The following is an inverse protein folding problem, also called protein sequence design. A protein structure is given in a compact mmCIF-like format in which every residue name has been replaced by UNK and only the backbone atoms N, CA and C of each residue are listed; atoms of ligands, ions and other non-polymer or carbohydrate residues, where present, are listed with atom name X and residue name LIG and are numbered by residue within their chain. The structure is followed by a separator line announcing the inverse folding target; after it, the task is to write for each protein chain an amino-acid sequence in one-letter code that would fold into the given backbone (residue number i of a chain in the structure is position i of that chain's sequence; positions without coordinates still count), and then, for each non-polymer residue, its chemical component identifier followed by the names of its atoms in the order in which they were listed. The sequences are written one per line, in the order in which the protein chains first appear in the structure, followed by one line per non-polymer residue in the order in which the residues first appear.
data_IF_526965881669
#
_entry.id   IF_526965881669
#
_cell.length_a   1.000
_cell.length_b   1.000
_cell.length_c   1.000
_cell.angle_alpha   90.00
_cell.angle_beta   90.00
_cell.angle_gamma   90.00
#
_symmetry.space_group_name_H-M   'P 1'
#
loop_
_entity.id
_entity.type
_entity.pdbx_description
1 polymer ?
#
# COMPACT_ATOMS: atom_id res chain seq x y z
N UNK A 1 -11.68 -6.01 22.80
CA UNK A 1 -12.11 -5.57 21.85
C UNK A 1 -11.68 -6.20 20.46
N UNK A 2 -13.08 -6.75 20.37
CA UNK A 2 -13.27 -7.61 18.58
C UNK A 2 -13.33 -7.07 17.95
N UNK A 3 -12.26 -5.87 17.28
CA UNK A 3 -12.74 -4.95 15.96
C UNK A 3 -13.45 -6.05 15.02
N UNK A 4 -14.75 -5.51 14.89
CA UNK A 4 -15.32 -6.26 14.07
C UNK A 4 -14.84 -5.87 12.37
N UNK A 5 -14.08 -5.94 11.76
CA UNK A 5 -12.87 -6.11 10.41
C UNK A 5 -13.86 -6.62 9.44
N UNK A 6 -15.27 -7.09 9.68
CA UNK A 6 -16.35 -7.37 8.76
C UNK A 6 -16.70 -6.33 7.34
N UNK A 7 -16.86 -5.09 8.00
CA UNK A 7 -17.18 -3.67 7.32
C UNK A 7 -16.27 -2.85 7.01
N UNK A 8 -15.05 -3.76 6.01
CA UNK A 8 -14.08 -2.60 5.21
C UNK A 8 -14.51 -2.55 3.72
N UNK A 9 -15.26 -1.56 3.73
CA UNK A 9 -15.81 -0.97 2.25
C UNK A 9 -14.67 -1.18 1.10
N UNK A 10 -13.61 -1.63 1.34
CA UNK A 10 -12.42 -1.18 0.58
C UNK A 10 -11.56 -2.75 -0.22
N UNK A 11 -12.42 -2.96 -1.44
CA UNK A 11 -12.19 -4.30 -2.19
C UNK A 11 -10.85 -4.44 -2.64
N UNK A 12 -9.75 -3.43 -2.87
CA UNK A 12 -8.70 -3.40 -3.04
C UNK A 12 -7.75 -3.86 -2.27
N UNK A 13 -8.21 -3.23 -0.81
CA UNK A 13 -7.87 -3.65 0.37
C UNK A 13 -8.24 -5.25 1.04
N UNK A 14 -7.08 -5.96 0.37
CA UNK A 14 -7.79 -7.06 0.36
C UNK A 14 -7.95 -7.60 1.94
N UNK A 15 -9.38 -8.30 2.22
CA UNK A 15 -9.74 -8.71 3.23
C UNK A 15 -8.39 -9.58 4.33
N UNK A 16 -7.79 -8.83 5.46
CA UNK A 16 -6.77 -9.85 5.88
C UNK A 16 -7.11 -10.16 7.08
N UNK A 17 -7.32 -11.93 6.74
CA UNK A 17 -7.37 -12.86 7.82
C UNK A 17 -6.03 -13.11 8.34
N UNK A 18 -6.08 -12.57 9.37
CA UNK A 18 -5.08 -13.11 10.36
C UNK A 18 -4.53 -14.81 10.79
N UNK A 19 -3.57 -15.36 10.30
CA UNK A 19 -3.40 -16.72 11.41
C UNK A 19 -3.44 -16.96 12.74
N UNK A 20 -3.77 -17.77 13.21
CA UNK A 20 -3.63 -17.86 14.58
C UNK A 20 -2.15 -17.19 15.06
N UNK A 21 -1.08 -17.30 14.63
CA UNK A 21 0.24 -17.22 14.90
C UNK A 21 0.40 -15.49 14.70
N UNK A 22 -0.16 -14.70 13.59
CA UNK A 22 -0.53 -13.84 13.24
C UNK A 22 -0.92 -12.83 14.17
N UNK A 23 -2.03 -13.51 14.47
CA UNK A 23 -3.42 -12.69 15.44
C UNK A 23 -2.68 -12.35 16.99
N UNK A 24 -1.81 -13.59 17.32
CA UNK A 24 -1.35 -12.89 18.57
C UNK A 24 -0.12 -12.68 19.10
N UNK A 25 0.53 -12.34 17.14
CA UNK A 25 1.79 -11.33 16.88
C UNK A 25 1.23 -9.73 17.16
N UNK A 26 0.00 -9.61 16.46
CA UNK A 26 -0.96 -8.37 16.73
C UNK A 26 -1.43 -8.11 17.70
N UNK A 27 -2.39 -8.82 18.95
CA UNK A 27 -2.43 -8.83 20.02
C UNK A 27 -0.43 -8.43 20.99
N UNK A 28 0.09 -8.81 20.65
CA UNK A 28 1.00 -8.39 21.82
C UNK A 28 1.47 -6.95 21.09
N UNK A 29 1.95 -7.15 19.29
CA UNK A 29 2.26 -4.99 19.30
C UNK A 29 1.28 -4.44 20.13
N UNK A 30 0.09 -4.62 19.51
CA UNK A 30 -1.03 -3.68 19.99
C UNK A 30 -1.08 -3.36 21.74
N UNK A 31 -0.72 -4.27 22.32
CA UNK A 31 -0.82 -3.79 23.93
C UNK A 31 0.75 -2.87 24.96
N UNK A 32 1.80 -2.40 23.39
CA UNK A 32 2.41 -1.34 23.35
C UNK A 32 1.97 -0.36 23.04
N UNK A 33 3.27 0.96 23.23
CA UNK A 33 2.85 2.02 22.07
C UNK A 33 2.77 1.82 20.75
N UNK A 34 1.49 1.91 20.20
CA UNK A 34 1.46 1.94 18.35
C UNK A 34 1.87 3.21 17.86
N UNK A 35 2.29 3.91 17.20
CA UNK A 35 2.53 5.05 15.96
C UNK A 35 1.48 5.31 15.70
N UNK A 36 1.09 6.91 15.68
CA UNK A 36 -0.41 7.81 15.42
C UNK A 36 -0.66 8.08 14.03
N UNK A 37 0.72 7.88 13.26
CA UNK A 37 0.83 8.50 11.81
C UNK A 37 2.52 7.40 11.45
N UNK A 38 1.68 6.85 9.95
CA UNK A 38 2.84 6.18 9.15
C UNK A 38 3.33 7.04 7.73
N UNK A 39 4.65 7.43 7.86
CA UNK A 39 5.00 7.62 6.43
C UNK A 39 5.50 6.26 5.34
N UNK A 40 5.11 6.10 4.63
CA UNK A 40 5.63 5.21 3.66
C UNK A 40 6.19 5.96 2.13
N UNK A 41 7.45 5.45 1.77
CA UNK A 41 7.97 5.73 0.45
C UNK A 41 7.58 4.26 -0.23
N UNK A 42 7.11 4.85 -1.70
CA UNK A 42 7.31 3.49 -2.67
C UNK A 42 8.07 3.81 -3.46
N UNK A 43 9.49 3.11 -3.28
CA UNK A 43 10.85 2.86 -3.85
C UNK A 43 11.28 1.81 -3.97
N UNK A 44 12.04 1.36 -5.21
CA UNK A 44 12.45 0.44 -5.63
C UNK A 44 11.94 -0.72 -6.56
N UNK A 45 10.92 -0.28 -7.38
CA UNK A 45 10.31 -0.83 -8.11
C UNK A 45 10.77 -1.23 -9.69
N UNK A 46 11.47 0.24 -10.07
CA UNK A 46 12.16 -0.30 -11.25
C UNK A 46 13.35 -1.27 -11.13
N UNK A 47 14.20 -1.23 -9.95
CA UNK A 47 14.60 -1.99 -9.71
C UNK A 47 14.70 -3.23 -9.73
N UNK A 48 13.39 -3.42 -9.13
CA UNK A 48 12.61 -5.38 -8.87
C UNK A 48 12.24 -5.52 -10.56
N UNK A 49 11.84 -4.63 -11.13
CA UNK A 49 11.34 -5.56 -12.80
C UNK A 49 13.00 -5.46 -13.08
N UNK A 50 13.64 -4.50 -13.25
CA UNK A 50 14.92 -4.88 -13.78
C UNK A 50 15.34 -6.33 -13.61
N UNK A 51 15.99 -6.26 -12.48
CA UNK A 51 16.30 -8.10 -11.35
C UNK A 51 15.22 -9.08 -12.47
N UNK A 52 14.02 -8.64 -12.91
CA UNK A 52 13.43 -9.89 -13.65
C UNK A 52 12.83 -9.60 -15.10
N UNK A 53 13.74 -8.67 -15.50
CA UNK A 53 13.70 -9.00 -16.97
C UNK A 53 11.70 -8.15 -17.67
N UNK A 54 11.45 -7.38 -16.41
CA UNK A 54 10.24 -6.72 -16.36
C UNK A 54 10.59 -5.51 -16.71
N UNK A 55 9.38 -4.85 -17.70
CA UNK A 55 9.02 -3.52 -17.64
C UNK A 55 8.91 -2.85 -16.43
N UNK A 56 9.55 -1.33 -16.16
CA UNK A 56 8.80 -0.61 -14.83
C UNK A 56 7.32 -0.11 -14.73
N UNK A 57 6.75 -0.84 -15.45
CA UNK A 57 5.21 -0.77 -15.11
C UNK A 57 4.68 -1.73 -13.90
N UNK A 58 5.48 -3.05 -15.08
CA UNK A 58 5.09 -4.06 -13.84
C UNK A 58 5.87 -4.39 -12.75
N UNK A 59 7.40 -3.36 -12.53
CA UNK A 59 7.64 -3.06 -11.14
C UNK A 59 6.49 -2.18 -10.21
N UNK A 60 6.13 -1.10 -10.67
CA UNK A 60 5.01 -0.17 -10.70
C UNK A 60 3.37 -0.38 -9.67
N UNK A 61 3.36 -1.96 -10.66
CA UNK A 61 2.22 -2.39 -10.45
C UNK A 61 2.35 -3.25 -8.86
N UNK A 62 3.06 -4.11 -8.96
CA UNK A 62 3.45 -5.11 -8.36
C UNK A 62 3.95 -4.34 -6.65
N UNK A 63 4.69 -2.87 -6.97
CA UNK A 63 4.67 -1.96 -5.50
C UNK A 63 3.59 -1.37 -4.91
N UNK A 64 2.12 -1.55 -5.74
CA UNK A 64 1.04 -0.87 -5.85
C UNK A 64 0.22 -1.68 -4.30
N UNK A 65 0.57 -3.12 -5.36
CA UNK A 65 -0.16 -4.61 -4.75
C UNK A 65 0.36 -4.55 -3.35
N UNK A 66 1.97 -4.29 -3.04
CA UNK A 66 2.70 -4.53 -1.61
C UNK A 66 1.99 -3.47 -0.51
N UNK A 67 2.07 -2.20 -1.27
CA UNK A 67 1.63 -0.78 -0.33
C UNK A 67 -0.03 -1.25 -0.33
N UNK A 68 -1.17 -2.27 -0.79
CA UNK A 68 -2.29 -2.42 -0.41
C UNK A 68 -1.87 -3.26 0.65
N UNK A 69 -1.24 -4.29 0.23
CA UNK A 69 -0.58 -5.39 1.87
C UNK A 69 -0.30 -4.43 2.82
N UNK A 70 0.59 -3.56 2.91
CA UNK A 70 0.82 -2.43 3.87
C UNK A 70 0.06 -1.78 4.86
N UNK A 71 -1.52 -1.24 3.90
CA UNK A 71 -2.32 -0.55 4.24
C UNK A 71 -3.10 -1.66 4.82
N UNK A 72 -3.74 -2.47 4.48
CA UNK A 72 -4.39 -3.45 5.43
C UNK A 72 -3.62 -3.97 6.85
N UNK A 73 -2.24 -3.88 7.22
CA UNK A 73 -1.36 -4.28 8.39
C UNK A 73 -1.60 -3.27 9.31
N UNK A 74 -1.68 -1.55 8.32
CA UNK A 74 -1.72 -0.27 9.26
C UNK A 74 -3.19 -0.27 10.23
N UNK A 75 -4.09 -1.00 8.99
CA UNK A 75 -5.61 -0.66 9.44
C UNK A 75 -5.14 -1.91 10.43
N UNK A 76 -5.07 -2.87 10.79
CA UNK A 76 -4.96 -3.86 11.45
C UNK A 76 -5.13 -3.69 13.06
N UNK A 77 -4.20 -2.60 13.20
CA UNK A 77 -3.04 -2.13 14.02
C UNK A 77 -4.15 -0.32 14.69
N UNK A 78 -5.15 -0.19 13.89
CA UNK A 78 -5.56 0.94 14.04
C UNK A 78 -4.81 2.18 13.87
N UNK A 79 -4.01 2.75 12.93
CA UNK A 79 -2.95 3.46 13.15
C UNK A 79 -3.94 4.19 11.73
N UNK A 80 -4.06 5.92 12.70
CA UNK A 80 -5.22 6.70 12.08
C UNK A 80 -4.82 7.27 10.93
N UNK A 81 -3.54 7.56 10.47
CA UNK A 81 -3.20 8.58 9.57
C UNK A 81 -2.05 7.58 8.97
N UNK A 82 -2.10 7.99 7.55
CA UNK A 82 -0.75 7.46 6.73
C UNK A 82 -0.36 8.32 5.49
N UNK A 83 0.82 8.54 4.99
CA UNK A 83 0.85 9.52 4.35
C UNK A 83 1.65 8.32 3.41
N UNK A 84 1.73 8.63 2.07
CA UNK A 84 2.87 8.09 1.64
C UNK A 84 2.66 9.16 0.23
N UNK A 85 4.30 8.61 -0.21
CA UNK A 85 5.08 9.91 -1.09
C UNK A 85 5.35 8.89 -2.48
N UNK A 86 4.65 9.18 -3.62
CA UNK A 86 4.32 8.36 -4.69
C UNK A 86 5.50 8.66 -6.02
N UNK A 87 5.30 10.30 -6.22
CA UNK A 87 5.58 11.09 -7.25
C UNK A 87 6.40 11.77 -6.83
N UNK A 88 8.05 11.96 -7.45
CA UNK A 88 8.33 13.58 -7.15
C UNK A 88 8.91 13.95 -8.24
N UNK A 89 9.25 15.02 -8.16
CA UNK A 89 9.87 16.14 -9.63
C UNK A 89 10.67 15.07 -10.50
N UNK A 90 11.48 14.78 -9.70
CA UNK A 90 12.67 13.59 -10.58
C UNK A 90 12.33 12.70 -11.73
N UNK A 91 11.05 12.38 -11.28
CA UNK A 91 10.10 10.76 -11.62
C UNK A 91 10.24 11.81 -13.33
N UNK A 92 9.50 13.09 -13.27
CA UNK A 92 9.30 13.77 -14.92
C UNK A 92 10.59 13.56 -15.85
N UNK A 93 11.74 13.12 -15.22
CA UNK A 93 12.85 12.96 -15.85
C UNK A 93 13.02 11.66 -17.01
N UNK A 94 11.94 10.93 -16.43
CA UNK A 94 12.16 9.67 -16.58
C UNK A 94 10.88 9.26 -18.50
N UNK A 95 11.30 8.15 -19.07
CA UNK A 95 10.17 8.34 -20.37
C UNK A 95 9.35 8.71 -20.03
N UNK A 96 8.45 9.25 -21.22
CA UNK A 96 6.80 10.00 -21.25
C UNK A 96 6.39 8.84 -21.40
N UNK A 97 6.15 7.69 -21.65
CA UNK A 97 5.86 6.18 -21.44
C UNK A 97 5.60 5.85 -19.88
N UNK A 98 6.46 5.89 -19.32
CA UNK A 98 6.53 5.03 -17.62
C UNK A 98 6.07 6.41 -17.20
N UNK A 99 6.49 7.87 -17.54
CA UNK A 99 5.79 9.01 -16.55
C UNK A 99 3.63 8.44 -16.85
N UNK A 100 4.08 8.23 -18.17
CA UNK A 100 1.94 8.41 -18.30
C UNK A 100 1.84 7.09 -17.46
N UNK A 101 2.23 6.15 -17.38
CA UNK A 101 1.67 4.71 -17.09
C UNK A 101 1.78 5.04 -15.45
N UNK A 102 3.04 5.82 -14.86
CA UNK A 102 2.76 5.91 -13.32
C UNK A 102 1.57 6.96 -12.80
N UNK A 103 0.99 7.81 -13.70
CA UNK A 103 0.30 8.71 -13.34
C UNK A 103 -0.97 8.17 -13.49
N UNK A 104 -1.21 7.27 -14.81
CA UNK A 104 -2.73 6.52 -14.72
C UNK A 104 -2.79 5.39 -13.71
N UNK A 105 -1.29 4.83 -13.24
CA UNK A 105 -1.80 4.01 -11.78
C UNK A 105 -2.30 4.59 -10.66
N UNK A 106 -1.92 5.88 -10.70
CA UNK A 106 -1.68 6.81 -9.67
C UNK A 106 -3.43 7.07 -9.45
N UNK A 107 -4.28 7.69 -10.44
CA UNK A 107 -5.58 7.83 -11.09
C UNK A 107 -6.34 7.04 -10.47
N UNK A 108 -5.85 5.27 -10.83
CA UNK A 108 -6.75 4.45 -10.75
C UNK A 108 -6.64 3.90 -9.42
N UNK A 109 -5.61 4.10 -8.35
CA UNK A 109 -5.47 4.07 -7.10
C UNK A 109 -6.38 4.70 -6.23
N UNK A 110 -6.41 6.01 -6.66
CA UNK A 110 -7.25 6.91 -5.78
C UNK A 110 -8.73 6.85 -6.34
N UNK A 111 -9.10 6.78 -7.64
CA UNK A 111 -9.87 6.11 -8.01
C UNK A 111 -11.11 5.06 -7.02
N UNK A 112 -9.82 3.92 -6.80
CA UNK A 112 -10.74 3.05 -6.23
C UNK A 112 -11.11 3.33 -4.65
N UNK A 113 -10.19 3.77 -4.30
CA UNK A 113 -9.92 4.60 -2.80
C UNK A 113 -11.00 5.01 -2.64
N UNK A 114 -11.52 6.70 -3.42
CA UNK A 114 -12.72 7.06 -3.19
C UNK A 114 -14.28 7.04 -3.35
N UNK A 115 -14.06 5.72 -4.37
CA UNK A 115 -15.42 4.80 -4.96
C UNK A 115 -15.96 4.04 -3.13
N UNK A 116 -14.88 3.77 -2.18
CA UNK A 116 -15.12 2.78 -1.57
C UNK A 116 -15.36 3.33 -0.05
N UNK A 117 -14.80 4.74 -0.49
CA UNK A 117 -15.34 5.72 1.08
C UNK A 117 -16.66 6.03 0.86
#
# INVERSE_FOLDING_TARGET
MANDFSNSHLPFLRKFEPSFLQRFAINVLSSGVLPKHVAIILDGNRRWAQQRDQKPIEGHERGFDTFAKALSWIRVFDIPEVTVYVFSIENLKRSQKEVDGLINLMISLLKKIFREM
#
